data_IF_639833254213
#
_entry.id   IF_639833254213
#
_cell.length_a   1.000
_cell.length_b   1.000
_cell.length_c   1.000
_cell.angle_alpha   90.00
_cell.angle_beta   90.00
_cell.angle_gamma   90.00
#
_symmetry.space_group_name_H-M   'P 1'
#
loop_
_entity.id
_entity.type
_entity.pdbx_description
1 polymer ?
#
# COMPACT_ATOMS: atom_id res chain seq x y z
N UNK A 1 4.34 11.28 9.55
CA UNK A 1 3.17 10.38 8.31
C UNK A 1 3.88 11.46 7.25
N UNK A 2 3.75 10.01 5.81
CA UNK A 2 3.94 11.02 4.26
C UNK A 2 2.69 11.72 4.21
N UNK A 3 3.32 12.83 3.60
CA UNK A 3 1.88 13.81 2.93
C UNK A 3 2.47 13.67 1.20
N UNK A 4 1.10 13.13 0.81
CA UNK A 4 1.16 13.40 -0.67
C UNK A 4 1.12 15.08 -1.25
N UNK A 5 2.14 15.45 -2.25
CA UNK A 5 1.60 16.99 -2.39
C UNK A 5 0.29 17.61 -3.18
N UNK A 6 -0.18 18.42 -2.90
CA UNK A 6 -1.54 18.95 -3.03
C UNK A 6 -1.75 18.96 -5.23
N UNK A 7 -0.38 19.25 -5.59
CA UNK A 7 -0.40 19.32 -6.84
C UNK A 7 -1.04 17.67 -7.40
N UNK A 8 -0.99 16.68 -6.68
CA UNK A 8 -0.90 15.05 -7.60
C UNK A 8 -2.07 14.77 -7.75
N UNK A 9 -2.21 14.54 -8.85
CA UNK A 9 -3.32 13.72 -9.43
C UNK A 9 -3.86 12.18 -8.94
N UNK A 10 -5.02 12.40 -8.81
CA UNK A 10 -5.54 10.97 -8.60
C UNK A 10 -5.89 10.25 -10.49
N UNK A 11 -5.03 9.00 -10.10
CA UNK A 11 -5.07 8.20 -11.28
C UNK A 11 -5.80 6.85 -11.29
N UNK A 12 -5.79 5.98 -10.19
CA UNK A 12 -6.80 4.86 -9.96
C UNK A 12 -7.09 4.68 -8.22
N UNK A 13 -8.33 4.08 -8.10
CA UNK A 13 -8.89 3.51 -6.95
C UNK A 13 -9.09 2.07 -7.10
N UNK A 14 -8.65 1.34 -5.72
CA UNK A 14 -9.47 0.17 -5.65
C UNK A 14 -10.87 -0.15 -5.49
N UNK A 15 -11.22 -1.42 -5.64
CA UNK A 15 -13.01 -1.52 -4.42
C UNK A 15 -12.33 -1.76 -3.20
N UNK A 16 -13.52 -1.66 -2.73
CA UNK A 16 -13.52 -2.27 -1.13
C UNK A 16 -13.29 -3.84 -1.24
N UNK A 17 -12.11 -3.94 -0.46
CA UNK A 17 -11.38 -5.35 0.06
C UNK A 17 -11.30 -5.43 1.39
N UNK A 18 -11.56 -7.14 1.36
CA UNK A 18 -11.50 -7.49 2.93
C UNK A 18 -10.38 -8.88 2.67
N UNK A 19 -10.32 -9.75 4.16
CA UNK A 19 -9.49 -11.00 3.85
C UNK A 19 -9.48 -12.00 2.78
N UNK A 20 -10.74 -11.46 1.95
CA UNK A 20 -11.50 -12.56 1.14
C UNK A 20 -11.55 -11.78 -0.37
N UNK A 21 -11.62 -10.89 -0.61
CA UNK A 21 -11.45 -10.11 -1.53
C UNK A 21 -10.43 -9.40 -2.06
N UNK A 22 -9.46 -9.20 -1.22
CA UNK A 22 -8.00 -8.63 -1.89
C UNK A 22 -7.53 -9.55 -2.74
N UNK A 23 -6.72 -9.10 -3.81
CA UNK A 23 -6.02 -9.99 -4.31
C UNK A 23 -4.60 -10.49 -3.21
N UNK A 24 -4.41 -11.91 -3.32
CA UNK A 24 -3.68 -12.59 -2.39
C UNK A 24 -2.23 -12.00 -2.27
N UNK A 25 -1.85 -11.51 -2.89
CA UNK A 25 -0.19 -11.38 -3.27
C UNK A 25 0.04 -9.58 -2.36
N UNK A 26 -1.23 -8.91 -2.55
CA UNK A 26 -1.42 -7.90 -0.97
C UNK A 26 -0.97 -8.08 0.46
N UNK A 27 -0.86 -9.12 0.81
CA UNK A 27 -1.03 -9.90 2.01
C UNK A 27 0.48 -10.46 2.66
N UNK A 28 1.70 -10.49 1.04
CA UNK A 28 2.68 -11.30 1.37
C UNK A 28 3.75 -9.80 1.17
N UNK A 29 5.19 -9.51 0.89
CA UNK A 29 5.80 -8.73 0.96
C UNK A 29 5.97 -8.83 -0.31
N UNK A 30 5.76 -7.38 -0.94
CA UNK A 30 6.07 -6.87 -2.41
C UNK A 30 6.06 -5.19 -2.75
N UNK A 31 6.82 -5.39 -3.50
CA UNK A 31 6.90 -3.85 -4.46
C UNK A 31 5.49 -3.63 -5.23
N UNK A 32 4.72 -2.72 -4.60
CA UNK A 32 3.77 -2.40 -6.20
C UNK A 32 3.88 -2.89 -7.66
N UNK A 33 2.97 -3.26 -8.26
CA UNK A 33 3.60 -3.38 -9.43
C UNK A 33 3.33 -1.71 -10.38
N UNK A 34 4.32 -0.90 -10.59
CA UNK A 34 4.21 0.05 -10.92
C UNK A 34 4.20 1.17 -9.58
N UNK A 35 4.81 0.97 -8.58
CA UNK A 35 5.45 2.07 -8.05
C UNK A 35 6.57 1.96 -8.46
N UNK A 36 6.89 3.05 -9.04
CA UNK A 36 7.49 4.17 -10.13
C UNK A 36 7.74 5.43 -8.70
N UNK A 37 9.11 6.05 -9.24
CA UNK A 37 9.12 7.28 -8.62
C UNK A 37 8.15 8.59 -9.20
N UNK A 38 7.14 8.78 -7.83
CA UNK A 38 6.40 9.99 -8.18
C UNK A 38 5.05 8.88 -7.85
N UNK A 39 4.97 7.63 -7.59
CA UNK A 39 3.05 7.20 -7.73
C UNK A 39 3.28 7.08 -6.10
N UNK A 40 2.01 7.64 -5.44
CA UNK A 40 1.92 7.46 -3.85
C UNK A 40 0.49 6.69 -3.61
N UNK A 41 0.36 5.27 -3.66
CA UNK A 41 -0.57 5.28 -2.87
C UNK A 41 -1.25 5.58 -1.54
N UNK A 42 -2.39 5.92 -1.76
CA UNK A 42 -3.31 6.25 -0.17
C UNK A 42 -4.07 4.92 0.08
N UNK A 43 -4.22 4.49 1.89
CA UNK A 43 -4.67 3.27 2.13
C UNK A 43 -5.81 3.86 3.30
N UNK A 44 -6.99 3.78 3.08
CA UNK A 44 -7.89 4.03 3.86
C UNK A 44 -8.95 2.67 4.21
N UNK A 45 -8.84 2.45 6.26
CA UNK A 45 -9.46 1.63 6.44
C UNK A 45 -10.91 2.16 6.86
N UNK A 46 -12.10 1.75 6.22
CA UNK A 46 -13.72 2.13 5.75
C UNK A 46 -14.29 1.55 7.25
N UNK A 47 -13.62 0.52 8.11
CA UNK A 47 -14.17 -0.01 8.67
C UNK A 47 -13.27 -1.02 9.80
N UNK A 48 -12.91 -1.28 11.15
CA UNK A 48 -11.66 -1.99 11.43
C UNK A 48 -10.21 -1.52 11.47
N UNK A 49 -9.52 -2.10 11.19
CA UNK A 49 -7.75 -1.94 11.29
C UNK A 49 -7.05 -2.73 9.74
N UNK A 50 -6.42 -1.84 9.31
CA UNK A 50 -5.07 -2.71 9.06
C UNK A 50 -3.56 -2.18 9.20
N UNK A 51 -2.72 -2.88 9.90
CA UNK A 51 -1.31 -2.74 9.47
C UNK A 51 -0.56 -2.65 8.59
N UNK A 52 0.21 -1.54 8.67
CA UNK A 52 1.20 -1.66 7.47
C UNK A 52 2.67 -2.15 7.70
N UNK A 53 3.62 -2.73 6.82
CA UNK A 53 4.51 -3.54 7.45
C UNK A 53 5.20 -3.17 6.33
N UNK A 54 6.42 -1.93 6.70
CA UNK A 54 7.29 -1.69 5.74
C UNK A 54 8.86 -2.18 6.05
N UNK A 55 9.62 -2.64 4.93
CA UNK A 55 10.66 -3.23 5.01
C UNK A 55 11.75 -2.68 4.70
N UNK A 56 13.26 -2.14 5.07
CA UNK A 56 14.43 -1.83 4.56
C UNK A 56 14.84 -2.22 3.15
N UNK A 57 14.82 -3.62 2.87
CA UNK A 57 14.92 -4.24 1.65
C UNK A 57 14.13 -5.67 1.61
N UNK A 58 14.35 -6.20 0.31
CA UNK A 58 13.10 -7.23 0.36
C UNK A 58 13.74 -8.93 0.81
N UNK A 59 15.07 -8.73 2.08
CA UNK A 59 15.25 -9.60 2.39
C UNK A 59 15.37 -10.15 3.99
N UNK A 60 15.11 -8.53 4.43
CA UNK A 60 15.24 -8.33 5.54
C UNK A 60 14.04 -9.21 6.46
N UNK A 61 14.82 -9.30 7.50
CA UNK A 61 13.61 -10.28 8.91
C UNK A 61 12.51 -9.39 9.04
N UNK A 62 12.94 -8.18 9.45
CA UNK A 62 11.87 -7.67 10.77
C UNK A 62 12.02 -6.40 9.67
N UNK A 63 10.48 -6.14 10.14
CA UNK A 63 9.70 -4.79 9.71
C UNK A 63 10.23 -3.35 10.56
N UNK A 64 10.75 -2.37 9.79
CA UNK A 64 10.62 -0.89 10.14
C UNK A 64 10.02 -0.57 11.21
#
# INVERSE_FOLDING_TARGET
MLQIPQNYIHTRSTPFWNKQTAPAGIFERHLDKGTRPGVYPRLSVMHGAVKYLGYADEHSAEPD
#
